data_IF_364552951990
#
_entry.id   IF_364552951990
#
_cell.length_a   1.000
_cell.length_b   1.000
_cell.length_c   1.000
_cell.angle_alpha   90.00
_cell.angle_beta   90.00
_cell.angle_gamma   90.00
#
_symmetry.space_group_name_H-M   'P 1'
#
loop_
_entity.id
_entity.type
_entity.pdbx_description
1 polymer ?
#
# COMPACT_ATOMS: atom_id res chain seq x y z
N UNK A 1 -25.04 36.55 -7.36
CA UNK A 1 -23.49 35.96 -7.01
C UNK A 1 -23.46 34.53 -6.12
N UNK A 2 -23.48 33.37 -6.25
CA UNK A 2 -23.27 32.35 -5.50
C UNK A 2 -21.61 32.18 -5.30
N UNK A 3 -21.13 33.00 -4.02
CA UNK A 3 -20.18 33.13 -3.35
C UNK A 3 -19.77 31.74 -2.61
N UNK A 4 -19.10 30.38 -3.60
CA UNK A 4 -18.74 29.23 -2.80
C UNK A 4 -18.65 29.07 -1.13
N UNK A 5 -19.21 28.75 -0.45
CA UNK A 5 -19.36 29.02 1.05
C UNK A 5 -17.74 28.36 1.88
N UNK A 6 -17.19 27.73 0.99
CA UNK A 6 -16.01 26.83 1.95
C UNK A 6 -14.54 27.07 1.17
N UNK A 7 -13.62 28.29 0.32
CA UNK A 7 -12.67 28.13 -0.13
C UNK A 7 -11.07 27.54 0.71
N UNK A 8 -11.62 25.92 0.20
CA UNK A 8 -10.61 25.36 0.70
C UNK A 8 -8.66 25.65 0.24
N UNK A 9 -7.74 25.78 0.62
CA UNK A 9 -6.83 25.65 -0.29
C UNK A 9 -6.15 24.56 0.03
N UNK A 10 -6.13 23.93 -1.08
CA UNK A 10 -6.10 22.26 -1.47
C UNK A 10 -4.60 22.12 -0.99
N UNK A 11 -3.73 22.38 -1.65
CA UNK A 11 -2.18 22.83 -1.40
C UNK A 11 -1.69 23.33 0.23
N UNK A 12 -2.22 23.54 0.58
CA UNK A 12 -1.59 23.90 2.15
C UNK A 12 -2.85 22.83 3.07
N UNK A 13 -3.65 22.90 2.77
CA UNK A 13 -4.76 22.08 4.08
C UNK A 13 -4.22 20.51 3.80
N UNK A 14 -4.09 19.66 2.59
CA UNK A 14 -3.77 18.32 2.78
C UNK A 14 -2.62 18.43 3.16
N UNK A 15 -1.64 18.87 3.27
CA UNK A 15 -0.35 18.64 4.30
C UNK A 15 -0.84 18.57 5.68
N UNK A 16 -1.29 19.70 6.32
CA UNK A 16 -1.81 20.07 7.50
C UNK A 16 -2.67 18.96 7.92
N UNK A 17 -3.81 18.40 6.82
CA UNK A 17 -4.31 17.13 7.61
C UNK A 17 -3.93 16.03 7.99
N UNK A 18 -2.76 15.37 6.80
CA UNK A 18 -2.87 14.49 6.85
C UNK A 18 -1.15 14.45 8.03
N UNK A 19 -0.83 15.37 8.36
CA UNK A 19 0.46 15.43 8.95
C UNK A 19 1.68 14.92 8.39
N UNK A 20 1.60 15.05 6.95
CA UNK A 20 2.76 14.31 6.25
C UNK A 20 2.77 14.91 5.02
N UNK A 21 4.33 14.72 4.40
CA UNK A 21 4.54 15.71 3.26
C UNK A 21 3.92 14.81 2.09
N UNK A 22 2.90 15.66 1.68
CA UNK A 22 2.34 15.18 0.42
C UNK A 22 2.38 15.80 -0.96
N UNK A 23 2.45 15.18 -1.94
CA UNK A 23 3.02 15.70 -3.49
C UNK A 23 1.58 15.39 -4.02
N UNK A 24 1.21 16.71 -4.56
CA UNK A 24 -0.01 16.36 -5.51
C UNK A 24 0.04 16.74 -6.66
N UNK A 25 -0.46 15.54 -6.97
CA UNK A 25 -0.05 15.20 -8.73
C UNK A 25 -1.15 14.69 -9.60
N UNK A 26 -1.58 15.22 -10.46
CA UNK A 26 -2.60 15.45 -11.75
C UNK A 26 -2.24 14.43 -13.20
N UNK A 27 -3.16 14.27 -13.69
CA UNK A 27 -2.83 13.03 -14.97
C UNK A 27 -2.98 14.23 -16.06
N UNK A 28 -3.03 13.92 -17.55
CA UNK A 28 -2.76 14.42 -18.73
C UNK A 28 -4.68 14.45 -19.41
N UNK A 29 -4.99 12.97 -18.75
CA UNK A 29 -5.73 12.61 -19.44
C UNK A 29 -7.38 13.31 -17.82
N UNK A 30 -6.84 13.89 -16.95
CA UNK A 30 -7.88 14.45 -16.21
C UNK A 30 -7.73 16.10 -16.69
N UNK A 31 -6.92 16.07 -17.16
CA UNK A 31 -6.75 18.22 -17.38
C UNK A 31 -7.27 18.00 -18.93
N UNK A 32 -7.37 17.46 -19.72
CA UNK A 32 -7.89 17.47 -20.91
C UNK A 32 -9.71 16.77 -20.77
N UNK A 33 -9.94 16.23 -19.82
CA UNK A 33 -11.22 15.76 -19.32
C UNK A 33 -11.76 17.09 -18.60
N UNK A 34 -11.22 17.89 -18.14
CA UNK A 34 -11.69 19.54 -17.07
C UNK A 34 -11.64 20.42 -18.08
N UNK A 35 -10.95 20.22 -19.01
CA UNK A 35 -10.43 21.23 -20.34
C UNK A 35 -12.02 21.22 -21.00
N UNK A 36 -12.30 19.86 -20.97
CA UNK A 36 -13.67 19.64 -21.85
C UNK A 36 -14.74 19.56 -21.47
N UNK A 37 -14.93 19.53 -20.21
CA UNK A 37 -15.90 19.83 -19.40
C UNK A 37 -16.08 21.50 -19.30
N UNK A 38 -14.66 22.48 -19.46
CA UNK A 38 -14.71 23.98 -19.10
C UNK A 38 -15.51 24.98 -20.62
N UNK A 39 -15.08 23.89 -21.97
CA UNK A 39 -15.60 24.31 -22.69
C UNK A 39 -17.43 24.03 -23.11
N UNK A 40 -17.91 23.45 -22.53
CA UNK A 40 -19.05 23.36 -22.72
C UNK A 40 -19.90 24.13 -21.19
N UNK A 41 -19.36 25.76 -21.30
CA UNK A 41 -20.42 26.85 -20.83
C UNK A 41 -20.52 26.21 -19.17
N UNK A 42 -20.48 25.64 -18.35
CA UNK A 42 -20.37 25.56 -16.55
C UNK A 42 -18.95 26.36 -16.09
N UNK A 43 -19.65 27.97 -15.75
CA UNK A 43 -18.45 28.77 -14.70
C UNK A 43 -18.13 28.31 -13.55
N UNK A 44 -19.01 27.25 -12.81
CA UNK A 44 -18.28 26.72 -11.92
C UNK A 44 -17.40 25.53 -11.55
N UNK A 45 -16.92 25.05 -13.22
CA UNK A 45 -16.02 24.09 -13.48
C UNK A 45 -14.58 24.56 -13.88
N UNK A 46 -14.78 26.04 -14.21
CA UNK A 46 -13.33 26.67 -14.20
C UNK A 46 -12.39 27.07 -13.18
N UNK A 47 -12.95 27.15 -12.11
CA UNK A 47 -12.19 27.25 -10.76
C UNK A 47 -11.44 25.60 -10.61
N UNK A 48 -11.84 24.79 -10.98
CA UNK A 48 -11.45 23.42 -10.47
C UNK A 48 -10.39 23.42 -11.48
N UNK A 49 -10.46 23.76 -12.42
CA UNK A 49 -9.41 23.40 -14.10
C UNK A 49 -8.56 24.12 -13.59
N UNK A 50 -8.44 25.66 -13.29
CA UNK A 50 -7.67 26.51 -12.84
C UNK A 50 -6.67 25.50 -11.27
N UNK A 51 -7.08 25.28 -10.60
CA UNK A 51 -6.59 24.03 -9.19
C UNK A 51 -5.67 23.02 -10.25
N UNK A 52 -6.58 22.59 -10.63
CA UNK A 52 -5.61 21.09 -11.38
C UNK A 52 -4.35 21.07 -12.31
N UNK A 53 -4.41 22.66 -13.00
CA UNK A 53 -3.01 22.88 -13.54
C UNK A 53 -2.01 22.98 -12.80
N UNK A 54 -2.36 23.53 -11.59
CA UNK A 54 -0.99 24.09 -10.46
C UNK A 54 -0.48 23.22 -10.21
N UNK A 55 -0.91 21.50 -10.24
CA UNK A 55 -0.41 20.94 -9.36
C UNK A 55 0.74 19.79 -10.78
N UNK A 56 1.82 19.23 -10.13
CA UNK A 56 2.64 18.37 -11.15
C UNK A 56 1.96 17.12 -11.83
N UNK A 57 2.04 17.56 -13.37
CA UNK A 57 1.40 16.46 -13.96
C UNK A 57 2.27 15.07 -13.98
N UNK A 58 1.41 13.61 -14.07
CA UNK A 58 2.49 12.54 -13.75
C UNK A 58 1.93 12.21 -15.19
N UNK A 59 3.00 11.52 -16.28
CA UNK A 59 3.00 10.90 -17.50
C UNK A 59 2.59 9.82 -17.28
N UNK A 60 0.89 9.44 -17.50
CA UNK A 60 0.40 8.40 -17.89
C UNK A 60 0.84 8.28 -19.58
N UNK A 61 0.26 6.47 -20.07
CA UNK A 61 0.57 5.84 -20.75
C UNK A 61 -0.54 6.38 -21.98
N UNK A 62 -1.17 7.23 -22.09
CA UNK A 62 -2.54 8.16 -22.78
C UNK A 62 -2.24 9.08 -23.73
N UNK A 63 -0.97 9.56 -23.55
CA UNK A 63 -0.64 10.83 -24.07
C UNK A 63 -1.22 10.98 -25.65
N UNK A 64 -0.97 10.02 -26.35
CA UNK A 64 -1.76 9.88 -27.86
C UNK A 64 -2.95 9.78 -27.90
N UNK A 65 -3.65 9.19 -27.16
CA UNK A 65 -5.00 8.93 -26.76
C UNK A 65 -5.74 8.93 -25.80
N UNK A 66 -6.10 9.98 -25.08
CA UNK A 66 -6.38 10.43 -23.94
C UNK A 66 -7.91 9.57 -23.71
N UNK A 67 -8.01 8.68 -23.05
CA UNK A 67 -8.66 8.07 -22.45
C UNK A 67 -9.92 9.58 -21.06
N UNK A 68 -10.54 8.69 -20.44
CA UNK A 68 -11.46 9.56 -19.61
C UNK A 68 -10.71 9.42 -18.14
N UNK A 69 -10.82 10.13 -17.31
CA UNK A 69 -10.19 9.99 -16.23
C UNK A 69 -10.02 9.10 -15.14
N UNK A 70 -11.14 8.37 -15.05
CA UNK A 70 -11.97 7.02 -14.29
C UNK A 70 -11.30 6.37 -14.67
N UNK A 71 -11.15 5.90 -16.02
CA UNK A 71 -10.48 4.88 -16.89
C UNK A 71 -8.52 4.92 -16.94
N UNK A 72 -8.16 6.13 -16.57
CA UNK A 72 -6.71 6.89 -16.83
C UNK A 72 -6.29 6.57 -15.08
N UNK A 73 -6.69 6.79 -14.03
CA UNK A 73 -6.31 6.44 -12.67
C UNK A 73 -6.63 5.27 -12.53
N UNK A 74 -7.37 4.44 -13.02
CA UNK A 74 -7.25 2.65 -12.70
C UNK A 74 -6.21 2.29 -13.08
N UNK A 75 -5.52 2.67 -14.48
CA UNK A 75 -4.42 2.31 -15.44
C UNK A 75 -3.10 2.18 -14.15
N UNK A 76 -3.30 3.68 -14.02
CA UNK A 76 -2.46 3.56 -13.01
C UNK A 76 -2.07 3.40 -12.21
N UNK A 77 -3.16 3.07 -11.17
CA UNK A 77 -3.11 2.30 -9.50
C UNK A 77 -2.63 0.76 -10.19
N UNK A 78 -3.59 0.09 -10.95
CA UNK A 78 -3.43 -1.42 -11.45
C UNK A 78 -3.53 -2.37 -10.41
N UNK A 79 -3.33 -2.99 -10.40
CA UNK A 79 -3.49 -4.58 -9.04
C UNK A 79 -2.04 -4.34 -8.06
N UNK A 80 -1.41 -3.77 -7.81
CA UNK A 80 -0.04 -3.40 -7.36
C UNK A 80 0.27 -2.14 -6.86
N UNK A 81 -0.72 -0.94 -6.96
CA UNK A 81 -0.03 0.31 -7.01
C UNK A 81 1.67 0.53 -6.60
N UNK A 82 2.12 -0.02 -7.67
CA UNK A 82 3.76 0.33 -7.46
C UNK A 82 3.93 1.23 -7.36
N UNK A 83 3.43 2.59 -7.59
CA UNK A 83 4.28 3.93 -7.59
C UNK A 83 3.29 4.48 -6.22
N UNK A 84 2.70 3.32 -5.32
CA UNK A 84 1.69 3.71 -4.03
C UNK A 84 1.44 5.16 -3.55
N UNK A 85 0.24 5.49 -4.71
CA UNK A 85 -0.54 6.25 -4.79
C UNK A 85 -1.67 5.87 -3.46
N UNK A 86 -2.09 6.97 -2.75
CA UNK A 86 -3.29 7.16 -2.03
C UNK A 86 -4.09 7.58 -2.66
N UNK A 87 -5.27 7.01 -2.51
CA UNK A 87 -6.96 7.50 -3.16
C UNK A 87 -7.74 7.06 -2.09
N UNK A 88 -8.48 8.49 -1.63
CA UNK A 88 -9.30 8.38 -0.82
C UNK A 88 -10.49 7.60 -0.61
N UNK A 89 -10.91 6.90 0.59
CA UNK A 89 -12.04 5.98 0.49
C UNK A 89 -13.03 6.31 -0.06
N UNK A 90 -13.58 7.47 -0.47
CA UNK A 90 -15.08 7.65 -1.24
C UNK A 90 -15.05 7.03 -3.01
N UNK A 91 -13.83 7.12 -3.35
CA UNK A 91 -13.44 6.78 -4.75
C UNK A 91 -13.12 4.91 -4.69
N UNK A 92 -12.57 4.27 -3.63
CA UNK A 92 -12.43 2.73 -3.50
C UNK A 92 -13.70 2.07 -3.90
N UNK A 93 -14.76 2.58 -3.66
CA UNK A 93 -16.05 2.02 -4.20
C UNK A 93 -16.16 2.18 -5.96
N UNK A 94 -16.15 3.25 -6.30
CA UNK A 94 -15.93 3.99 -7.28
C UNK A 94 -14.92 2.56 -8.18
N UNK A 95 -13.92 2.75 -7.52
CA UNK A 95 -12.70 2.28 -8.41
C UNK A 95 -12.61 0.55 -8.43
N UNK A 96 -13.42 0.04 -7.18
CA UNK A 96 -13.72 -1.90 -7.24
C UNK A 96 -14.65 -1.49 -8.77
N UNK A 97 -15.51 -1.30 -8.48
CA UNK A 97 -16.52 -1.40 -9.30
C UNK A 97 -16.03 -0.92 -10.93
N UNK A 98 -15.64 -0.30 -11.30
CA UNK A 98 -14.39 -0.14 -12.50
C UNK A 98 -13.49 -1.17 -12.56
N UNK A 99 -12.79 -1.17 -11.68
CA UNK A 99 -11.80 -2.58 -11.43
C UNK A 99 -12.74 -3.73 -11.88
N UNK A 100 -13.65 -4.28 -11.39
CA UNK A 100 -14.85 -5.38 -12.07
C UNK A 100 -15.33 -4.95 -13.64
N UNK A 101 -15.24 -3.87 -14.16
CA UNK A 101 -16.25 -3.57 -15.53
C UNK A 101 -15.27 -3.74 -16.35
N UNK A 102 -13.67 -3.04 -15.65
CA UNK A 102 -12.37 -3.73 -16.92
C UNK A 102 -11.89 -4.59 -16.70
N UNK A 103 -12.15 -5.48 -16.12
CA UNK A 103 -11.07 -7.54 -15.77
C UNK A 103 -10.42 -7.16 -15.50
N UNK A 104 -9.81 -5.80 -14.39
CA UNK A 104 -8.41 -5.89 -13.63
C UNK A 104 -8.60 -6.29 -12.13
N UNK A 105 -8.84 -7.49 -12.15
CA UNK A 105 -8.54 -8.48 -11.01
C UNK A 105 -7.47 -7.98 -9.77
N UNK A 106 -7.72 -7.57 -8.62
CA UNK A 106 -7.19 -7.74 -7.72
C UNK A 106 -6.38 -8.94 -7.45
N UNK A 107 -5.23 -8.82 -7.94
CA UNK A 107 -4.85 -10.33 -6.88
C UNK A 107 -4.65 -9.88 -5.19
N UNK A 108 -5.11 -10.35 -4.77
CA UNK A 108 -5.00 -10.26 -3.04
C UNK A 108 -4.04 -11.14 -2.06
N UNK A 109 -3.17 -10.17 -3.03
CA UNK A 109 -1.65 -10.51 -2.66
C UNK A 109 -1.51 -9.73 -1.60
N UNK A 110 -1.57 -10.64 -0.23
CA UNK A 110 -0.85 -9.99 0.89
C UNK A 110 0.42 -9.11 0.87
N UNK A 111 0.07 -8.16 0.64
CA UNK A 111 1.65 -6.97 1.22
C UNK A 111 2.74 -7.54 1.97
N UNK A 112 3.29 -8.21 2.00
CA UNK A 112 4.40 -9.13 2.52
C UNK A 112 5.84 -7.78 3.20
N UNK A 113 5.03 -7.47 4.33
CA UNK A 113 5.60 -6.38 5.26
C UNK A 113 6.39 -6.39 5.50
N UNK A 114 7.40 -6.20 4.83
CA UNK A 114 9.52 -6.60 4.95
C UNK A 114 9.69 -6.27 6.62
N UNK A 115 9.71 -7.41 7.35
CA UNK A 115 10.52 -6.68 8.66
C UNK A 115 11.83 -6.63 8.38
N UNK A 116 11.43 -5.30 9.51
CA UNK A 116 12.21 -3.95 10.06
C UNK A 116 13.70 -5.00 10.60
N UNK A 117 14.11 -4.57 10.13
CA UNK A 117 15.91 -5.02 10.97
C UNK A 117 15.85 -4.32 12.53
N UNK A 118 15.96 -5.22 13.13
CA UNK A 118 15.85 -4.80 14.77
C UNK A 118 17.24 -4.91 14.82
N UNK A 119 17.31 -3.24 15.52
CA UNK A 119 19.22 -2.46 16.18
C UNK A 119 19.36 -3.22 17.12
N UNK A 120 20.37 -3.29 17.04
CA UNK A 120 21.36 -4.00 18.37
C UNK A 120 20.23 -4.28 19.86
N UNK A 121 19.77 -5.10 20.48
CA UNK A 121 19.49 -5.85 21.62
C UNK A 121 19.72 -4.56 23.01
N UNK A 122 19.24 -3.40 23.44
CA UNK A 122 19.56 -2.72 24.47
C UNK A 122 20.03 -3.83 25.86
N UNK A 123 20.06 -5.37 26.01
CA UNK A 123 20.34 -5.81 26.77
C UNK A 123 21.80 -6.53 26.31
N UNK A 124 22.29 -5.85 25.56
CA UNK A 124 23.71 -6.15 25.37
C UNK A 124 25.24 -5.91 26.39
N UNK A 125 24.64 -6.88 27.04
CA UNK A 125 25.19 -6.67 28.59
C UNK A 125 27.27 -6.88 28.11
N UNK A 126 27.52 -5.92 29.08
CA UNK A 126 29.05 -5.62 29.09
C UNK A 126 29.80 -6.95 28.89
N UNK A 127 30.93 -6.97 27.77
CA UNK A 127 31.80 -8.08 27.82
C UNK A 127 32.73 -8.43 29.25
N UNK A 128 32.16 -9.65 29.63
CA UNK A 128 33.11 -10.10 31.29
C UNK A 128 34.62 -10.19 30.50
N UNK A 129 35.34 -9.09 31.38
CA UNK A 129 36.80 -9.26 31.48
C UNK A 129 37.42 -10.42 32.01
N UNK A 130 38.26 -11.21 31.50
CA UNK A 130 39.27 -12.41 31.82
C UNK A 130 40.69 -12.15 31.45
N UNK A 131 41.54 -11.58 32.49
CA UNK A 131 43.00 -11.52 32.66
C UNK A 131 43.50 -12.73 31.97
N UNK A 132 44.53 -12.32 31.13
CA UNK A 132 45.69 -13.01 30.53
C UNK A 132 46.13 -14.43 30.21
N UNK A 133 46.34 -15.25 29.48
CA UNK A 133 47.62 -15.99 29.22
C UNK A 133 47.39 -16.08 27.79
N UNK A 134 48.97 -16.19 27.18
CA UNK A 134 49.09 -16.39 25.35
C UNK A 134 49.20 -17.54 24.72
N UNK A 135 49.07 -17.29 23.58
CA UNK A 135 49.95 -18.07 22.53
C UNK A 135 48.69 -19.18 21.45
N UNK A 136 48.94 -18.38 20.04
CA UNK A 136 48.45 -18.78 18.90
C UNK A 136 47.49 -19.92 18.26
N UNK A 137 46.75 -18.91 17.00
CA UNK A 137 45.71 -19.16 16.08
C UNK A 137 46.03 -20.58 15.69
N UNK A 138 44.98 -21.13 15.34
CA UNK A 138 44.24 -21.71 14.15
C UNK A 138 43.14 -22.18 14.00
N UNK A 139 42.38 -22.08 12.90
CA UNK A 139 41.02 -21.96 12.72
C UNK A 139 39.68 -22.86 13.51
N UNK A 140 38.88 -22.91 14.14
CA UNK A 140 37.43 -23.82 14.10
C UNK A 140 36.21 -23.25 13.72
N UNK A 141 35.68 -24.04 13.00
CA UNK A 141 34.54 -24.02 12.16
C UNK A 141 33.05 -24.72 13.73
N UNK A 142 33.06 -24.09 14.56
CA UNK A 142 32.52 -24.57 15.15
C UNK A 142 30.64 -24.65 14.88
N UNK A 143 29.86 -25.54 14.40
CA UNK A 143 28.73 -25.67 14.47
C UNK A 143 27.69 -24.92 14.75
N UNK A 144 26.96 -24.06 14.06
CA UNK A 144 26.10 -23.54 14.04
C UNK A 144 24.41 -24.69 15.17
N UNK A 145 24.29 -24.36 16.35
CA UNK A 145 22.68 -25.27 16.69
C UNK A 145 21.53 -24.67 16.40
N UNK A 146 21.32 -25.66 15.85
CA UNK A 146 19.99 -24.98 15.13
C UNK A 146 19.23 -25.34 15.94
N UNK A 147 18.09 -24.28 16.20
CA UNK A 147 16.79 -24.39 16.65
C UNK A 147 15.96 -25.87 16.46
N UNK A 148 15.38 -26.76 17.62
CA UNK A 148 14.95 -27.89 17.24
C UNK A 148 13.09 -27.52 17.25
N UNK A 149 12.86 -27.65 15.67
CA UNK A 149 11.31 -27.81 15.27
C UNK A 149 10.89 -29.28 15.80
N UNK A 150 9.99 -29.12 16.96
CA UNK A 150 9.52 -29.61 17.63
C UNK A 150 8.42 -30.48 16.80
N UNK A 151 9.28 -31.70 16.50
CA UNK A 151 7.96 -32.75 15.57
C UNK A 151 6.82 -33.59 16.63
N UNK A 152 5.59 -33.01 16.25
CA UNK A 152 4.31 -33.67 16.79
C UNK A 152 4.38 -34.78 16.30
N UNK A 153 4.44 -36.01 17.49
CA UNK A 153 3.58 -37.43 16.89
C UNK A 153 2.74 -37.29 16.79
N UNK A 154 3.11 -38.31 15.86
CA UNK A 154 2.10 -38.99 14.79
C UNK A 154 0.35 -38.80 15.48
N UNK A 155 0.04 -39.95 16.55
CA UNK A 155 -1.00 -39.68 17.48
C UNK A 155 -1.77 -38.64 18.16
N UNK A 156 -1.43 -37.73 18.42
CA UNK A 156 -1.41 -36.61 18.89
C UNK A 156 -1.66 -35.25 17.35
N UNK A 157 -1.12 -35.49 16.79
CA UNK A 157 -1.75 -35.26 15.05
C UNK A 157 -3.32 -35.80 14.83
N UNK A 158 -3.06 -37.05 14.92
CA UNK A 158 -4.28 -37.93 14.73
C UNK A 158 -5.61 -37.59 15.18
N UNK A 159 -5.40 -37.21 17.06
CA UNK A 159 -6.51 -37.36 17.72
C UNK A 159 -7.26 -35.75 17.60
N UNK A 160 -6.17 -34.76 17.07
CA UNK A 160 -6.98 -33.16 17.00
C UNK A 160 -7.35 -32.99 15.77
N UNK A 161 -7.18 -33.90 14.49
CA UNK A 161 -7.82 -34.39 13.46
C UNK A 161 -9.50 -34.71 13.92
N UNK A 162 -9.21 -36.04 14.74
CA UNK A 162 -10.83 -35.91 15.17
C UNK A 162 -11.47 -35.54 16.09
N UNK A 163 -10.91 -34.62 16.84
CA UNK A 163 -11.77 -33.91 17.60
C UNK A 163 -12.49 -32.87 16.49
N UNK A 164 -11.82 -32.30 15.45
CA UNK A 164 -11.77 -31.36 14.27
C UNK A 164 -13.03 -32.17 13.48
N UNK A 165 -13.61 -33.19 13.26
CA UNK A 165 -14.51 -34.47 12.53
C UNK A 165 -15.65 -34.22 13.63
N UNK A 166 -15.53 -34.65 14.81
CA UNK A 166 -16.62 -34.83 15.66
C UNK A 166 -17.12 -33.10 15.82
N UNK A 167 -16.40 -32.22 15.65
CA UNK A 167 -17.16 -31.02 15.60
C UNK A 167 -17.84 -30.61 14.52
N UNK A 168 -17.64 -31.05 13.30
CA UNK A 168 -17.75 -30.78 12.14
C UNK A 168 -19.07 -31.78 11.91
N UNK A 169 -19.12 -32.46 12.41
CA UNK A 169 -20.29 -33.93 12.19
C UNK A 169 -21.74 -33.16 12.83
N UNK A 170 -21.42 -32.65 14.19
CA UNK A 170 -22.47 -31.66 15.16
C UNK A 170 -22.83 -30.83 14.63
N UNK A 171 -21.84 -30.06 13.52
CA UNK A 171 -23.29 -28.95 13.09
C UNK A 171 -23.95 -29.07 11.85
N UNK A 172 -23.77 -30.52 11.11
CA UNK A 172 -24.34 -30.64 10.35
C UNK A 172 -25.78 -31.96 10.36
N UNK A 173 -25.98 -31.95 11.91
CA UNK A 173 -27.14 -32.58 11.74
C UNK A 173 -27.87 -31.88 13.08
#
# INVERSE_FOLDING_TARGET
MLQSVNQVNIREQIPKYLEAEVKLLTTQCVIIEAEKLGEFKCSSVFGALMIVKQFGTHKCGHNDKPVPASVCLLSMLGGANSNRFDVRKHEEESFKTLRKKFGVLDKEGIIKKRKKKKGPNPLSCKKKQKKSVVVEHKEELKKKRKRKRVKIPKHLKEHWIAQLKNETTNITS
#
